data_IF_340683050479
#
_entry.id   IF_340683050479
#
_cell.length_a   1.000
_cell.length_b   1.000
_cell.length_c   1.000
_cell.angle_alpha   90.00
_cell.angle_beta   90.00
_cell.angle_gamma   90.00
#
_symmetry.space_group_name_H-M   'P 1'
#
loop_
_entity.id
_entity.type
_entity.pdbx_description
1 polymer ?
#
# COMPACT_ATOMS: atom_id res chain seq x y z
N UNK A 1 -17.10 36.81 1.26
CA UNK A 1 -16.02 36.22 1.24
C UNK A 1 -15.10 35.82 2.76
N UNK A 2 -15.66 36.25 3.72
CA UNK A 2 -14.78 35.85 5.14
C UNK A 2 -15.04 34.45 5.34
N UNK A 3 -16.79 34.17 4.65
CA UNK A 3 -17.08 32.21 5.28
C UNK A 3 -16.03 31.47 4.41
N UNK A 4 -15.94 31.30 3.06
CA UNK A 4 -14.34 30.35 2.68
C UNK A 4 -13.11 30.45 2.93
N UNK A 5 -12.88 31.27 3.65
CA UNK A 5 -11.47 31.12 4.52
C UNK A 5 -11.46 31.14 5.94
N UNK A 6 -12.91 31.07 6.64
CA UNK A 6 -13.09 30.14 8.08
C UNK A 6 -12.94 28.84 7.60
N UNK A 7 -13.46 28.48 6.45
CA UNK A 7 -13.94 26.72 6.59
C UNK A 7 -12.26 26.12 6.01
N UNK A 8 -11.80 26.74 5.14
CA UNK A 8 -10.25 26.37 4.72
C UNK A 8 -9.21 26.53 5.83
N UNK A 9 -9.26 26.96 6.63
CA UNK A 9 -8.29 27.15 7.94
C UNK A 9 -9.08 26.03 8.67
N UNK A 10 -10.21 25.52 8.93
CA UNK A 10 -10.87 24.58 10.03
C UNK A 10 -9.73 23.39 9.73
N UNK A 11 -10.61 22.60 8.41
CA UNK A 11 -9.85 22.12 7.20
C UNK A 11 -8.15 21.55 7.18
N UNK A 12 -7.74 22.71 7.54
CA UNK A 12 -6.14 22.84 7.49
C UNK A 12 -5.55 22.73 8.70
N UNK A 13 -6.56 22.64 10.36
CA UNK A 13 -6.38 22.81 11.35
C UNK A 13 -6.82 21.09 11.44
N UNK A 14 -7.88 20.50 10.98
CA UNK A 14 -8.03 19.03 11.44
C UNK A 14 -7.56 18.14 10.45
N UNK A 15 -6.33 18.85 9.55
CA UNK A 15 -5.34 18.04 8.65
C UNK A 15 -4.17 17.48 9.68
N UNK A 16 -4.28 18.80 10.26
CA UNK A 16 -2.83 19.25 11.22
C UNK A 16 -2.63 17.75 12.27
N UNK A 17 -3.66 18.35 13.09
CA UNK A 17 -4.39 17.35 14.02
C UNK A 17 -3.95 16.08 14.14
N UNK A 18 -4.86 15.44 12.68
CA UNK A 18 -4.46 14.28 12.19
C UNK A 18 -3.14 13.76 11.99
N UNK A 19 -2.46 14.41 11.65
CA UNK A 19 -0.84 14.42 11.33
C UNK A 19 -0.02 14.09 13.02
N UNK A 20 -0.46 15.10 13.54
CA UNK A 20 0.34 14.81 15.33
C UNK A 20 -0.19 13.75 15.78
N UNK A 21 -1.70 13.02 15.57
CA UNK A 21 -2.59 11.88 16.28
C UNK A 21 -1.30 10.60 15.55
N UNK A 22 -1.60 11.14 14.06
CA UNK A 22 -0.74 9.93 13.84
C UNK A 22 0.92 9.52 14.32
N UNK A 23 1.36 11.07 14.30
CA UNK A 23 2.79 11.05 14.80
C UNK A 23 2.66 10.39 15.81
N UNK A 24 2.37 10.36 16.91
CA UNK A 24 2.59 10.28 18.37
C UNK A 24 1.36 9.16 18.98
N UNK A 25 0.73 8.37 17.84
CA UNK A 25 0.14 7.16 18.06
C UNK A 25 -0.18 6.43 16.74
N UNK A 26 1.15 6.13 16.46
CA UNK A 26 0.97 5.79 15.32
C UNK A 26 0.73 3.79 15.49
N UNK A 27 1.05 3.10 16.56
CA UNK A 27 0.77 1.70 16.96
C UNK A 27 -1.14 1.74 16.85
N UNK A 28 -1.44 2.69 16.95
CA UNK A 28 -2.99 2.21 16.60
C UNK A 28 -3.59 2.24 15.48
N UNK A 29 -2.64 2.41 14.28
CA UNK A 29 -2.89 2.42 12.79
C UNK A 29 -1.72 0.88 12.56
N UNK A 30 -1.20 0.04 13.50
CA UNK A 30 -0.58 -1.13 13.18
C UNK A 30 -1.21 -2.06 12.95
N UNK A 31 -0.85 -2.64 12.05
CA UNK A 31 -1.19 -4.28 11.39
C UNK A 31 -1.03 -5.16 12.33
N UNK A 32 -2.25 -5.85 12.56
CA UNK A 32 -1.62 -7.04 13.98
C UNK A 32 -0.43 -7.53 13.99
N UNK A 33 -0.26 -8.17 13.03
CA UNK A 33 1.59 -8.51 12.98
C UNK A 33 2.64 -8.12 13.52
N UNK A 34 2.44 -6.72 13.91
CA UNK A 34 3.27 -5.74 14.62
C UNK A 34 2.96 -6.37 15.57
N UNK A 35 2.14 -5.92 16.22
CA UNK A 35 1.24 -6.07 17.77
C UNK A 35 1.82 -7.71 18.33
N UNK A 36 1.11 -8.15 17.89
CA UNK A 36 1.31 -9.97 17.97
C UNK A 36 3.41 -10.25 18.23
N UNK A 37 4.09 -9.75 16.93
CA UNK A 37 5.30 -9.70 17.27
C UNK A 37 6.19 -8.75 19.13
N UNK A 38 5.11 -7.86 19.73
CA UNK A 38 5.63 -7.43 20.64
C UNK A 38 5.69 -8.42 21.87
N UNK A 39 4.48 -8.92 21.69
CA UNK A 39 3.90 -9.52 22.84
C UNK A 39 4.50 -11.18 22.71
N UNK A 40 4.86 -11.56 21.73
CA UNK A 40 5.41 -13.09 21.40
C UNK A 40 3.71 -14.23 21.38
N UNK A 41 2.61 -13.68 21.09
CA UNK A 41 1.60 -14.52 21.62
C UNK A 41 1.02 -15.66 20.08
N UNK A 42 1.33 -16.12 20.66
CA UNK A 42 1.33 -18.01 20.02
C UNK A 42 -0.46 -17.79 19.41
N UNK A 43 -1.15 -17.52 18.10
CA UNK A 43 -2.65 -17.85 18.44
C UNK A 43 -2.50 -19.62 17.51
N UNK A 44 -3.67 -19.92 18.28
CA UNK A 44 -4.50 -21.28 17.96
C UNK A 44 -5.31 -21.03 16.21
N UNK A 45 -5.19 -21.99 15.80
CA UNK A 45 -5.44 -22.03 14.32
C UNK A 45 -7.29 -22.14 14.56
N UNK A 46 -8.17 -23.11 16.10
CA UNK A 46 -8.92 -23.00 16.34
C UNK A 46 -9.85 -21.93 17.22
N UNK A 47 -9.02 -20.69 17.10
CA UNK A 47 -9.60 -19.82 18.25
C UNK A 47 -10.75 -18.56 18.03
N UNK A 48 -11.08 -18.21 17.03
CA UNK A 48 -11.05 -17.13 16.13
C UNK A 48 -12.13 -16.01 16.60
N UNK A 49 -13.42 -16.67 17.88
CA UNK A 49 -14.14 -15.61 18.31
C UNK A 49 -13.58 -15.39 19.81
N UNK A 50 -12.52 -16.50 20.34
CA UNK A 50 -11.62 -15.53 21.27
C UNK A 50 -10.59 -14.79 21.31
N UNK A 51 -10.38 -14.45 19.69
CA UNK A 51 -9.35 -13.30 19.56
C UNK A 51 -9.75 -11.94 19.65
N UNK A 52 -10.83 -11.65 19.83
CA UNK A 52 -11.41 -10.17 19.82
C UNK A 52 -11.21 -9.32 21.11
N UNK A 53 -11.90 -10.42 21.90
CA UNK A 53 -11.12 -9.99 23.53
C UNK A 53 -9.98 -9.85 23.85
N UNK A 54 -8.94 -10.76 23.38
CA UNK A 54 -7.56 -10.72 23.53
C UNK A 54 -6.94 -9.62 22.73
N UNK A 55 -7.17 -9.40 22.09
CA UNK A 55 -6.83 -8.01 20.98
C UNK A 55 -7.33 -6.98 21.64
N UNK A 56 -8.62 -6.99 22.19
CA UNK A 56 -9.05 -5.67 22.45
C UNK A 56 -8.21 -5.17 24.15
N UNK A 57 -7.77 -6.44 24.82
CA UNK A 57 -6.90 -6.25 26.07
C UNK A 57 -5.40 -5.66 25.84
N UNK A 58 -5.09 -6.07 25.06
CA UNK A 58 -3.65 -6.08 24.25
C UNK A 58 -3.18 -4.87 23.83
N UNK A 59 -4.54 -4.20 23.13
CA UNK A 59 -5.04 -3.10 22.72
C UNK A 59 -4.77 -1.58 24.33
N UNK A 60 -5.86 -2.41 24.92
CA UNK A 60 -5.86 -1.22 26.26
C UNK A 60 -4.72 -1.65 26.78
N UNK A 61 -3.79 -2.68 26.80
CA UNK A 61 -2.37 -3.01 27.74
C UNK A 61 -1.01 -1.81 26.78
N UNK A 62 -1.76 -1.93 25.62
CA UNK A 62 -0.82 -0.93 25.07
C UNK A 62 -0.75 0.71 25.21
N UNK A 63 -2.20 1.05 25.41
CA UNK A 63 -2.38 2.39 26.02
C UNK A 63 -2.15 2.40 27.23
N UNK A 64 -1.53 1.52 28.00
CA UNK A 64 -1.26 1.59 29.40
C UNK A 64 0.05 1.08 29.79
N UNK A 65 1.24 0.65 28.57
CA UNK A 65 2.22 0.76 28.49
C UNK A 65 3.07 2.46 28.26
N UNK A 66 4.32 2.52 28.75
CA UNK A 66 4.89 3.51 28.75
C UNK A 66 5.11 3.96 27.10
N UNK A 67 4.81 4.99 26.69
CA UNK A 67 4.94 5.35 25.51
C UNK A 67 6.34 5.16 24.51
N UNK A 68 7.09 5.21 25.75
CA UNK A 68 8.73 5.16 25.20
C UNK A 68 9.43 3.40 24.59
N UNK A 69 9.01 2.46 25.33
CA UNK A 69 9.47 1.27 25.32
C UNK A 69 8.26 0.77 23.98
N UNK A 70 7.36 0.88 24.00
CA UNK A 70 6.59 0.32 22.41
C UNK A 70 7.05 0.68 21.59
N UNK A 71 7.57 2.34 21.20
CA UNK A 71 8.26 2.96 20.33
C UNK A 71 9.56 2.40 20.15
N UNK A 72 10.30 2.19 21.23
CA UNK A 72 11.65 1.68 20.74
C UNK A 72 11.32 0.36 20.06
N UNK A 73 10.99 -0.80 20.46
CA UNK A 73 10.24 -2.14 20.29
C UNK A 73 10.06 -2.15 18.71
N UNK A 74 9.13 -1.13 18.33
CA UNK A 74 8.17 -0.96 17.28
C UNK A 74 8.95 0.10 16.22
N UNK A 75 10.31 0.48 16.66
CA UNK A 75 11.61 0.88 15.85
C UNK A 75 11.30 2.50 15.44
N UNK A 76 10.36 2.58 16.79
CA UNK A 76 9.84 4.44 16.22
C UNK A 76 10.74 5.45 16.69
N UNK A 77 12.21 6.23 16.41
CA UNK A 77 12.26 6.93 16.40
C UNK A 77 11.88 8.06 17.18
N UNK A 78 11.81 8.49 18.55
CA UNK A 78 11.83 10.01 19.32
C UNK A 78 12.06 10.85 18.71
N UNK A 79 11.79 11.66 17.40
CA UNK A 79 11.90 12.36 16.50
C UNK A 79 10.63 13.15 17.00
N UNK A 80 10.53 14.87 16.54
CA UNK A 80 9.48 16.19 16.38
C UNK A 80 9.07 15.24 14.62
N UNK A 81 7.51 15.63 14.64
CA UNK A 81 6.97 16.01 13.53
C UNK A 81 7.53 16.65 12.34
N UNK A 82 8.29 15.89 11.20
CA UNK A 82 8.59 17.24 10.12
C UNK A 82 7.20 17.73 9.69
N UNK A 83 7.50 18.44 8.95
CA UNK A 83 6.30 19.33 8.36
C UNK A 83 5.70 18.47 7.14
N UNK A 84 4.71 18.19 7.31
CA UNK A 84 3.88 17.36 6.38
C UNK A 84 3.78 18.04 5.14
N UNK A 85 3.90 16.82 3.96
CA UNK A 85 3.38 17.66 3.36
C UNK A 85 2.29 17.30 2.49
N UNK A 86 1.38 18.11 1.58
CA UNK A 86 -0.29 17.52 0.98
C UNK A 86 -0.66 16.72 0.76
N UNK A 87 0.14 15.58 -0.17
CA UNK A 87 0.47 14.41 -0.30
C UNK A 87 0.32 13.46 0.35
N UNK A 88 1.15 13.27 1.60
CA UNK A 88 1.24 12.72 2.79
C UNK A 88 0.16 12.38 3.54
N UNK A 89 -0.53 14.20 3.86
CA UNK A 89 -1.57 14.19 4.44
C UNK A 89 -2.96 14.00 3.52
N UNK A 90 -3.24 13.62 2.60
CA UNK A 90 -4.14 12.80 1.71
C UNK A 90 -3.77 11.84 1.42
N UNK A 91 -2.52 10.65 1.71
CA UNK A 91 -2.00 9.63 1.73
C UNK A 91 -3.04 9.14 3.15
N UNK A 92 -2.74 10.15 4.21
CA UNK A 92 -2.88 9.44 5.19
C UNK A 92 -4.35 9.75 6.04
N UNK A 93 -5.13 10.14 4.85
CA UNK A 93 -6.45 10.64 4.94
C UNK A 93 -7.37 9.34 4.46
N UNK A 94 -6.73 7.96 3.58
CA UNK A 94 -6.98 7.33 2.90
C UNK A 94 -7.73 6.29 3.79
N UNK A 95 -8.84 5.42 3.22
CA UNK A 95 -9.03 4.29 4.77
C UNK A 95 -8.05 3.04 3.36
N UNK A 96 -8.13 1.81 4.12
CA UNK A 96 -7.16 1.01 3.91
C UNK A 96 -7.14 0.05 2.76
N UNK A 97 -8.56 0.26 1.93
CA UNK A 97 -8.68 -0.17 0.57
C UNK A 97 -7.61 0.87 -0.80
N UNK A 98 -8.05 1.83 -0.08
CA UNK A 98 -7.57 3.00 -0.83
C UNK A 98 -6.47 3.39 -0.97
N UNK A 99 -5.39 3.04 0.15
CA UNK A 99 -4.41 2.43 0.51
C UNK A 99 -3.57 1.36 -0.39
N UNK A 100 -4.18 0.54 -0.21
CA UNK A 100 -3.86 -0.90 -0.80
C UNK A 100 -3.86 -0.47 -2.66
N UNK A 101 -5.47 -0.14 -2.83
CA UNK A 101 -5.56 0.35 -4.26
C UNK A 101 -4.32 1.32 -4.74
N UNK A 102 -3.62 2.13 -4.04
CA UNK A 102 -2.68 2.88 -4.28
C UNK A 102 -1.64 2.69 -4.73
N UNK A 103 -1.29 1.50 -3.61
CA UNK A 103 0.07 0.63 -3.83
C UNK A 103 0.39 0.25 -5.49
N UNK A 104 -1.15 -0.77 -6.14
CA UNK A 104 -1.39 -1.89 -7.03
C UNK A 104 -1.02 -0.11 -8.13
N UNK A 105 -1.96 0.97 -7.80
CA UNK A 105 -1.92 1.69 -9.20
C UNK A 105 -0.40 2.20 -9.37
N UNK A 106 0.75 2.30 -8.21
CA UNK A 106 1.87 2.73 -8.47
C UNK A 106 2.99 1.53 -9.19
N UNK A 107 2.71 0.93 -8.43
CA UNK A 107 2.83 -0.41 -9.32
C UNK A 107 2.70 -0.55 -10.94
N UNK A 108 1.42 -0.66 -11.14
CA UNK A 108 1.33 -0.60 -12.99
C UNK A 108 1.97 0.38 -13.47
N UNK A 109 1.96 1.64 -12.99
CA UNK A 109 3.07 3.02 -13.28
C UNK A 109 3.71 2.82 -13.90
N UNK A 110 4.53 2.11 -12.86
CA UNK A 110 6.22 1.89 -12.97
C UNK A 110 6.48 0.44 -13.96
N UNK A 111 5.95 -0.71 -13.98
CA UNK A 111 6.49 -1.32 -14.68
C UNK A 111 5.81 -1.31 -15.96
N UNK A 112 5.37 -0.65 -16.35
CA UNK A 112 4.92 -0.24 -17.77
C UNK A 112 4.13 -1.22 -19.03
N UNK A 113 4.47 -2.76 -18.50
CA UNK A 113 4.70 -3.59 -19.72
C UNK A 113 4.21 -5.20 -19.34
N UNK A 114 2.95 -5.09 -18.09
CA UNK A 114 3.05 -6.80 -18.22
C UNK A 114 1.58 -7.00 -18.97
N UNK A 115 1.51 -6.16 -19.78
CA UNK A 115 0.04 -5.95 -20.83
C UNK A 115 0.84 -6.46 -22.31
N UNK A 116 1.83 -5.87 -22.85
CA UNK A 116 2.13 -5.66 -23.93
C UNK A 116 2.84 -6.94 -24.51
N UNK A 117 3.37 -7.57 -23.68
CA UNK A 117 4.27 -8.88 -23.72
C UNK A 117 3.09 -10.26 -23.80
N UNK A 118 1.96 -9.85 -23.15
CA UNK A 118 1.16 -10.89 -22.50
C UNK A 118 0.09 -10.87 -23.94
N UNK A 119 -0.26 -10.17 -24.74
CA UNK A 119 -0.60 -9.84 -25.91
C UNK A 119 0.02 -10.44 -27.12
N UNK A 120 1.71 -10.55 -27.34
CA UNK A 120 2.23 -11.12 -28.00
C UNK A 120 2.78 -12.57 -27.53
N UNK A 121 2.79 -12.70 -26.57
CA UNK A 121 2.72 -14.39 -26.59
C UNK A 121 1.67 -15.59 -26.97
N UNK A 122 0.55 -15.05 -26.88
CA UNK A 122 -0.44 -15.61 -27.03
C UNK A 122 -0.17 -16.08 -28.88
N UNK A 123 0.45 -15.59 -29.57
CA UNK A 123 0.74 -16.42 -30.61
C UNK A 123 1.61 -17.09 -31.60
N UNK A 124 2.92 -17.68 -30.11
CA UNK A 124 3.78 -18.22 -30.76
C UNK A 124 3.05 -19.96 -30.62
N UNK A 125 3.01 -20.70 -31.57
CA UNK A 125 2.55 -22.14 -31.71
C UNK A 125 3.96 -22.82 -31.16
N UNK A 126 3.39 -24.27 -30.64
CA UNK A 126 4.19 -25.26 -30.08
C UNK A 126 5.62 -25.76 -30.07
N UNK A 127 5.95 -26.47 -28.46
CA UNK A 127 7.10 -26.91 -27.93
C UNK A 127 6.74 -27.32 -26.87
N UNK A 128 6.15 -28.74 -26.92
CA UNK A 128 5.92 -29.54 -25.82
C UNK A 128 7.17 -30.50 -26.01
N UNK A 129 8.07 -30.46 -25.14
CA UNK A 129 8.97 -31.78 -24.72
C UNK A 129 9.30 -31.72 -23.15
N UNK A 130 9.43 -32.99 -22.57
CA UNK A 130 9.20 -33.58 -21.27
C UNK A 130 11.21 -33.11 -20.71
N UNK A 131 10.89 -32.63 -19.62
CA UNK A 131 12.47 -32.97 -18.71
C UNK A 131 11.83 -32.97 -17.49
N UNK A 132 11.82 -34.60 -16.71
CA UNK A 132 11.86 -35.40 -15.44
C UNK A 132 13.36 -34.32 -14.61
N UNK A 133 12.44 -34.34 -13.34
CA UNK A 133 13.16 -35.12 -11.99
C UNK A 133 14.09 -34.28 -11.52
N UNK A 134 14.21 -33.12 -10.30
CA UNK A 134 15.41 -33.71 -9.14
C UNK A 134 14.70 -33.33 -8.11
N UNK A 135 13.66 -33.68 -7.34
CA UNK A 135 13.50 -32.94 -5.75
C UNK A 135 14.94 -33.21 -4.41
N UNK A 136 15.52 -32.67 -4.19
CA UNK A 136 16.10 -32.42 -3.21
C UNK A 136 15.43 -32.22 -1.94
N UNK A 137 15.72 -32.90 -0.92
CA UNK A 137 14.72 -32.60 0.05
C UNK A 137 15.77 -31.94 1.34
N UNK A 138 14.93 -30.38 1.39
CA UNK A 138 15.71 -29.81 2.50
C UNK A 138 14.09 -29.30 3.54
N UNK A 139 14.30 -29.50 4.43
CA UNK A 139 13.49 -28.49 5.08
C UNK A 139 11.94 -28.01 4.90
N UNK A 140 11.25 -29.17 5.63
CA UNK A 140 9.79 -29.25 5.73
C UNK A 140 9.09 -27.78 6.47
N UNK A 141 9.94 -27.30 7.54
CA UNK A 141 9.30 -26.29 8.27
C UNK A 141 8.96 -25.09 7.26
N UNK A 142 9.75 -24.53 6.93
CA UNK A 142 10.47 -23.72 6.20
C UNK A 142 9.24 -23.71 5.13
N UNK A 143 9.34 -24.40 4.17
CA UNK A 143 8.26 -24.78 2.67
C UNK A 143 6.93 -24.42 3.29
N UNK A 144 6.13 -24.61 4.35
CA UNK A 144 5.15 -24.83 5.23
C UNK A 144 5.18 -23.42 5.23
N UNK A 145 5.93 -22.33 6.09
CA UNK A 145 5.68 -20.81 6.27
C UNK A 145 5.75 -20.26 4.86
N UNK A 146 6.18 -20.57 3.96
CA UNK A 146 6.39 -20.03 2.37
C UNK A 146 5.07 -20.07 2.10
N UNK A 147 4.53 -21.54 2.04
CA UNK A 147 3.06 -21.67 1.20
C UNK A 147 1.84 -20.83 1.94
N UNK A 148 2.31 -21.05 2.98
CA UNK A 148 0.82 -20.45 3.94
C UNK A 148 0.80 -18.57 4.14
N UNK A 149 2.11 -18.00 3.61
CA UNK A 149 2.29 -16.33 3.38
C UNK A 149 2.01 -16.33 1.69
N UNK A 150 2.35 -17.28 1.06
CA UNK A 150 1.99 -17.23 -0.35
C UNK A 150 0.53 -17.22 -0.72
N UNK A 151 -0.04 -17.79 0.13
CA UNK A 151 -1.65 -18.35 -0.19
C UNK A 151 -2.38 -17.16 0.48
N UNK A 152 -1.81 -16.36 1.58
CA UNK A 152 -2.55 -15.41 1.66
C UNK A 152 -1.62 -13.77 1.24
N UNK A 153 -0.94 -14.11 0.72
CA UNK A 153 -0.41 -12.72 -0.45
C UNK A 153 -1.50 -13.31 -1.84
N UNK A 154 -1.53 -14.42 -2.27
CA UNK A 154 -2.58 -14.26 -3.18
C UNK A 154 -3.93 -14.49 -3.15
N UNK A 155 -4.45 -14.29 -1.57
CA UNK A 155 -5.83 -13.82 -1.95
C UNK A 155 -6.37 -12.67 -1.50
N UNK A 156 -5.28 -11.57 -1.03
CA UNK A 156 -5.68 -9.99 -0.86
C UNK A 156 -5.27 -9.58 -2.73
N UNK A 157 -4.22 -9.66 -3.08
CA UNK A 157 -3.94 -9.48 -4.37
C UNK A 157 -4.53 -9.71 -5.64
N UNK A 158 -6.11 -10.71 -5.35
CA UNK A 158 -6.92 -11.09 -6.06
C UNK A 158 -8.66 -9.97 -5.61
N UNK A 159 -8.85 -9.78 -4.70
CA UNK A 159 -9.59 -8.77 -4.44
C UNK A 159 -9.74 -7.44 -4.90
N UNK A 160 -8.51 -7.10 -5.01
CA UNK A 160 -8.29 -5.53 -5.70
C UNK A 160 -8.27 -5.40 -6.74
N UNK A 161 -7.96 -6.12 -8.16
CA UNK A 161 -7.93 -5.96 -9.20
C UNK A 161 -8.12 -4.70 -9.96
N UNK A 162 -7.14 -4.02 -10.17
CA UNK A 162 -7.09 -2.90 -11.25
C UNK A 162 -8.38 -3.05 -11.72
N UNK A 163 -8.89 -1.81 -12.43
CA UNK A 163 -9.64 -1.62 -13.38
C UNK A 163 -9.29 -1.28 -14.83
N UNK A 164 -10.06 -1.45 -15.80
CA UNK A 164 -9.50 -1.37 -17.00
C UNK A 164 -9.05 0.04 -17.62
N UNK A 165 -9.98 0.57 -16.88
CA UNK A 165 -9.77 2.68 -16.58
C UNK A 165 -8.50 2.63 -15.90
N UNK A 166 -8.11 2.24 -14.86
CA UNK A 166 -7.27 2.58 -14.13
C UNK A 166 -5.99 2.22 -14.70
N UNK A 167 -5.75 1.28 -15.05
CA UNK A 167 -4.29 0.33 -16.10
C UNK A 167 -4.51 1.45 -17.50
N UNK A 168 -5.52 1.98 -17.62
CA UNK A 168 -5.73 2.85 -19.22
C UNK A 168 -4.54 3.91 -18.47
N UNK A 169 -4.98 4.98 -17.59
CA UNK A 169 -4.94 5.97 -16.51
C UNK A 169 -3.27 5.67 -16.57
N UNK A 170 -3.02 4.58 -15.82
CA UNK A 170 -1.58 4.25 -15.38
C UNK A 170 -0.56 4.11 -16.68
N UNK A 171 -0.79 3.82 -17.55
CA UNK A 171 -0.43 3.80 -18.88
C UNK A 171 -0.24 5.22 -19.50
N UNK A 172 -1.26 6.06 -19.20
CA UNK A 172 -0.71 7.45 -20.00
C UNK A 172 0.25 7.95 -18.61
N UNK A 173 0.22 7.59 -17.23
CA UNK A 173 0.87 8.64 -16.36
C UNK A 173 2.32 8.20 -16.53
N UNK A 174 2.24 6.95 -17.21
CA UNK A 174 4.01 5.72 -17.20
C UNK A 174 4.69 6.79 -18.62
N UNK A 175 3.96 6.94 -19.30
CA UNK A 175 4.45 8.07 -20.77
C UNK A 175 5.21 9.34 -20.24
N UNK A 176 4.40 9.81 -19.17
CA UNK A 176 4.94 11.36 -18.77
C UNK A 176 5.99 11.12 -17.50
N UNK A 177 6.08 10.08 -16.74
CA UNK A 177 7.05 9.67 -15.74
C UNK A 177 8.17 9.33 -16.14
N UNK A 178 8.10 8.37 -17.63
CA UNK A 178 8.92 7.74 -18.29
C UNK A 178 9.96 6.72 -16.89
N UNK A 179 9.52 5.94 -16.79
CA UNK A 179 9.70 5.28 -15.48
C UNK A 179 10.55 3.53 -15.91
N UNK A 180 10.61 3.25 -18.04
CA UNK A 180 11.55 3.00 -18.19
C UNK A 180 13.30 3.33 -18.18
N UNK A 181 13.54 4.66 -17.99
CA UNK A 181 14.97 5.26 -17.73
C UNK A 181 15.39 5.37 -16.26
N UNK A 182 14.14 4.57 -15.02
CA UNK A 182 14.77 4.23 -13.78
C UNK A 182 15.50 2.79 -13.57
N UNK A 183 16.29 2.95 -12.59
CA UNK A 183 17.05 1.33 -12.01
C UNK A 183 15.83 0.78 -11.37
N UNK A 184 14.87 -0.17 -11.93
CA UNK A 184 14.00 -0.89 -11.35
C UNK A 184 13.51 -2.15 -11.77
N UNK A 185 15.32 -3.08 -12.05
CA UNK A 185 15.31 -4.10 -12.64
C UNK A 185 14.93 -4.90 -11.22
N UNK A 186 15.21 -4.99 -9.81
CA UNK A 186 15.17 -5.25 -9.11
C UNK A 186 13.59 -5.65 -8.22
N UNK A 187 13.00 -4.47 -8.38
CA UNK A 187 11.27 -4.53 -8.39
C UNK A 187 10.76 -5.52 -9.16
N UNK A 188 11.25 -6.04 -10.34
CA UNK A 188 10.52 -6.52 -11.03
C UNK A 188 10.13 -8.66 -10.41
N UNK A 189 10.95 -8.61 -9.64
CA UNK A 189 10.89 -10.13 -9.06
C UNK A 189 9.94 -9.96 -8.17
N UNK A 190 9.23 -8.72 -7.88
CA UNK A 190 8.56 -8.66 -6.18
C UNK A 190 7.11 -8.87 -6.92
N UNK A 191 5.95 -9.03 -5.94
CA UNK A 191 4.55 -8.72 -5.99
C UNK A 191 4.15 -7.57 -6.51
N UNK A 192 3.23 -6.80 -7.08
CA UNK A 192 2.45 -6.02 -7.03
C UNK A 192 2.47 -4.82 -6.29
N UNK A 193 2.10 -5.35 -4.53
CA UNK A 193 1.56 -4.51 -3.63
C UNK A 193 3.10 -4.53 -3.20
N UNK A 194 4.31 -5.48 -2.92
CA UNK A 194 5.99 -5.11 -2.30
C UNK A 194 6.59 -3.96 -3.24
N UNK A 195 6.14 -3.92 -4.55
CA UNK A 195 6.45 -2.57 -5.24
C UNK A 195 6.14 -1.36 -5.08
N UNK A 196 4.56 -1.26 -5.15
CA UNK A 196 3.95 -0.08 -4.32
C UNK A 196 4.93 0.10 -2.98
N UNK A 197 4.74 -0.66 -2.42
CA UNK A 197 5.38 -0.46 -0.84
C UNK A 197 7.03 0.20 -1.27
N UNK A 198 7.73 -0.40 -1.67
CA UNK A 198 9.21 -0.28 -2.11
C UNK A 198 9.13 1.29 -2.56
N UNK A 199 8.01 1.98 -3.01
CA UNK A 199 8.01 3.05 -4.39
C UNK A 199 8.02 3.86 -2.51
N UNK A 200 6.59 3.53 -1.82
CA UNK A 200 6.07 4.41 -0.76
C UNK A 200 7.22 4.68 0.05
N UNK A 201 8.33 3.68 0.79
CA UNK A 201 9.12 3.98 1.30
C UNK A 201 10.62 4.71 0.75
N UNK A 202 10.66 4.70 -0.68
CA UNK A 202 11.61 5.58 -1.57
C UNK A 202 10.79 7.10 -1.43
N UNK A 203 9.72 7.40 -0.90
CA UNK A 203 8.93 8.29 -1.47
C UNK A 203 9.68 9.35 0.12
N UNK A 204 9.01 8.55 1.22
CA UNK A 204 8.76 8.60 2.71
C UNK A 204 10.13 9.44 3.22
N UNK A 205 10.41 10.38 3.63
CA UNK A 205 12.18 10.16 5.06
C UNK A 205 11.87 9.14 6.26
N UNK A 206 12.29 8.50 6.25
CA UNK A 206 13.33 7.21 7.21
C UNK A 206 12.61 7.60 8.42
N UNK A 207 11.57 8.57 9.02
CA UNK A 207 11.51 8.97 10.32
C UNK A 207 9.93 8.64 9.94
N UNK A 208 9.07 9.03 9.34
CA UNK A 208 7.91 8.98 8.29
C UNK A 208 8.04 7.93 8.12
N UNK A 209 8.43 6.58 7.23
CA UNK A 209 8.46 5.26 7.01
C UNK A 209 8.39 4.42 8.11
N UNK A 210 8.81 4.78 9.18
CA UNK A 210 9.10 3.75 10.44
C UNK A 210 7.61 3.64 11.23
N UNK A 211 6.98 4.93 10.16
CA UNK A 211 5.86 4.94 11.23
C UNK A 211 4.53 4.89 10.02
N UNK A 212 4.36 4.68 8.55
CA UNK A 212 4.00 4.63 8.04
C UNK A 212 4.10 3.02 7.69
N UNK A 213 4.82 2.53 7.59
CA UNK A 213 5.20 0.72 7.68
C UNK A 213 4.32 0.14 8.07
N UNK A 214 4.28 0.49 9.94
CA UNK A 214 3.32 -0.11 10.49
C UNK A 214 1.96 -0.56 9.97
N UNK A 215 1.65 0.26 9.21
CA UNK A 215 -0.22 0.25 8.58
C UNK A 215 -0.36 -0.89 7.49
N UNK A 216 0.77 -1.73 7.81
CA UNK A 216 0.71 -2.90 6.65
C UNK A 216 1.58 -4.16 7.46
N UNK A 217 1.53 -5.10 6.65
CA UNK A 217 1.78 -6.47 7.42
C UNK A 217 3.24 -6.46 7.44
N UNK A 218 3.75 -6.90 8.52
CA UNK A 218 5.13 -7.16 8.99
C UNK A 218 5.86 -8.09 7.97
N UNK A 219 5.58 -8.85 7.75
CA UNK A 219 6.46 -9.63 6.47
C UNK A 219 6.75 -8.96 5.42
N UNK A 220 5.56 -8.58 5.16
CA UNK A 220 5.63 -7.82 3.40
C UNK A 220 6.38 -6.70 3.56
N UNK A 221 6.60 -5.98 4.87
CA UNK A 221 7.49 -5.21 5.22
C UNK A 221 8.58 -4.93 5.18
N UNK A 222 8.90 -5.62 5.85
CA UNK A 222 10.64 -6.77 6.17
C UNK A 222 10.93 -6.99 4.72
N UNK A 223 10.30 -7.69 3.82
CA UNK A 223 10.54 -8.43 2.49
C UNK A 223 10.70 -6.93 1.70
N UNK A 224 10.78 -5.85 1.87
CA UNK A 224 10.81 -4.86 0.86
C UNK A 224 12.05 -3.46 1.52
N UNK A 225 11.81 -3.87 2.69
CA UNK A 225 12.66 -2.66 3.86
C UNK A 225 14.22 -2.50 3.23
N UNK A 226 15.06 -4.01 2.85
CA UNK A 226 16.38 -3.83 2.55
C UNK A 226 16.71 -3.58 1.16
N UNK A 227 15.83 -3.47 0.11
CA UNK A 227 15.41 -3.03 -1.29
C UNK A 227 16.22 -1.95 -1.76
N UNK A 228 17.22 -1.67 -2.32
CA UNK A 228 17.82 -0.37 -3.05
C UNK A 228 16.95 -0.02 -4.22
N UNK A 229 16.31 1.22 -3.97
CA UNK A 229 15.56 2.01 -4.71
C UNK A 229 15.88 3.39 -5.45
N UNK A 230 17.10 3.80 -4.69
CA UNK A 230 17.73 4.82 -5.32
C UNK A 230 18.23 5.60 -6.40
N UNK A 231 17.62 4.87 -7.71
CA UNK A 231 17.85 4.66 -8.83
C UNK A 231 16.60 6.09 -9.14
N UNK A 232 15.98 5.57 -8.52
CA UNK A 232 14.38 6.78 -8.99
C UNK A 232 14.43 8.03 -8.29
N UNK A 233 14.74 9.14 -9.58
CA UNK A 233 14.54 10.30 -8.99
C UNK A 233 13.49 10.83 -8.01
N UNK A 234 13.23 11.45 -6.97
CA UNK A 234 12.43 11.84 -5.81
C UNK A 234 11.88 12.72 -6.81
N UNK A 235 12.16 13.99 -6.94
CA UNK A 235 10.78 14.25 -8.01
C UNK A 235 9.78 13.78 -8.81
N UNK A 236 10.38 12.50 -9.55
CA UNK A 236 9.35 11.40 -10.01
C UNK A 236 8.29 10.64 -9.40
N UNK A 237 9.31 10.43 -8.01
CA UNK A 237 8.34 9.66 -7.11
C UNK A 237 6.67 10.56 -6.41
N UNK A 238 7.36 12.36 -5.46
CA UNK A 238 6.39 13.05 -5.71
C UNK A 238 5.18 13.37 -7.14
N UNK A 239 5.66 12.94 -8.22
CA UNK A 239 4.94 12.88 -9.25
C UNK A 239 3.89 12.10 -9.37
N UNK A 240 4.79 10.56 -8.97
CA UNK A 240 4.03 9.20 -8.73
C UNK A 240 3.08 9.21 -7.37
N UNK A 241 2.89 9.71 -6.81
CA UNK A 241 2.59 9.66 -5.27
C UNK A 241 1.17 10.75 -5.71
N UNK A 242 1.55 11.90 -5.97
CA UNK A 242 -0.08 13.51 -6.29
C UNK A 242 -0.66 12.87 -7.17
N UNK A 243 0.03 12.06 -8.28
CA UNK A 243 -1.25 11.78 -9.45
C UNK A 243 -2.08 10.41 -8.81
N UNK A 244 -1.14 9.11 -8.52
CA UNK A 244 -1.86 7.92 -7.66
C UNK A 244 -3.20 8.28 -6.97
N UNK A 245 -2.59 8.87 -5.87
CA UNK A 245 -3.38 9.75 -5.06
C UNK A 245 -4.75 10.35 -5.19
N UNK A 246 -4.48 11.16 -5.97
CA UNK A 246 -5.32 12.07 -6.51
C UNK A 246 -6.27 11.34 -7.74
N UNK A 247 -6.11 10.13 -8.24
CA UNK A 247 -6.78 9.30 -9.06
C UNK A 247 -7.64 8.52 -8.38
N UNK A 248 -7.06 7.49 -6.87
CA UNK A 248 -8.28 7.16 -6.03
C UNK A 248 -9.22 7.70 -5.48
N UNK A 249 -8.71 9.52 -5.00
CA UNK A 249 -10.05 10.21 -4.70
C UNK A 249 -10.82 10.23 -5.36
N UNK A 250 -10.58 10.80 -6.54
CA UNK A 250 -11.74 10.83 -7.94
C UNK A 250 -12.75 9.88 -8.24
N UNK A 251 -12.11 8.37 -8.14
CA UNK A 251 -12.98 7.14 -8.07
C UNK A 251 -13.37 6.73 -6.93
N UNK A 252 -13.28 7.14 -5.85
CA UNK A 252 -13.72 7.54 -4.55
C UNK A 252 -14.98 8.25 -4.62
N UNK A 253 -15.03 9.36 -5.26
CA UNK A 253 -15.89 10.53 -5.24
C UNK A 253 -16.76 9.77 -6.30
N UNK A 254 -16.70 9.24 -7.19
CA UNK A 254 -17.26 8.96 -8.54
C UNK A 254 -18.38 7.37 -8.07
N UNK A 255 -17.52 6.69 -6.96
CA UNK A 255 -18.24 5.55 -6.34
C UNK A 255 -19.75 6.00 -5.55
N UNK A 256 -19.28 7.52 -4.90
CA UNK A 256 -19.86 7.90 -3.34
C UNK A 256 -20.75 8.59 -4.41
N UNK A 257 -21.71 8.67 -5.68
CA UNK A 257 -21.99 9.46 -6.26
C UNK A 257 -23.19 8.55 -7.18
N UNK A 258 -24.20 7.37 -6.36
CA UNK A 258 -25.17 6.69 -7.16
C UNK A 258 -25.97 7.44 -8.71
N UNK A 259 -26.17 9.06 -8.36
CA UNK A 259 -27.05 9.51 -9.37
C UNK A 259 -26.60 9.97 -10.58
N UNK A 260 -25.47 9.92 -11.24
CA UNK A 260 -25.13 10.63 -12.29
C UNK A 260 -25.62 10.12 -13.60
N UNK A 261 -26.23 8.79 -14.03
CA UNK A 261 -26.04 7.85 -14.85
C UNK A 261 -27.71 7.82 -16.02
N UNK A 262 -28.24 8.78 -15.21
CA UNK A 262 -29.48 9.12 -16.17
C UNK A 262 -30.06 10.91 -16.34
N UNK A 263 -29.39 11.37 -17.29
CA UNK A 263 -29.33 12.42 -18.27
C UNK A 263 -28.57 12.34 -19.03
N UNK A 264 -28.64 11.57 -19.95
CA UNK A 264 -28.08 11.45 -20.82
C UNK A 264 -28.32 11.06 -22.49
N UNK A 265 -29.69 11.24 -22.48
CA UNK A 265 -30.67 10.59 -23.62
C UNK A 265 -32.08 11.46 -23.50
N UNK A 266 -32.44 12.83 -23.46
CA UNK A 266 -33.58 13.24 -24.84
C UNK A 266 -32.51 14.44 -25.23
N UNK A 267 -32.20 14.46 -26.46
CA UNK A 267 -32.47 15.09 -27.52
C UNK A 267 -33.05 14.60 -28.82
N UNK A 268 -33.98 14.41 -28.77
CA UNK A 268 -34.72 14.18 -30.33
C UNK A 268 -36.67 14.70 -29.80
N UNK A 269 -35.97 15.99 -30.77
CA UNK A 269 -37.48 16.22 -31.52
C UNK A 269 -38.90 16.16 -31.15
N UNK A 270 -39.42 17.45 -30.69
CA UNK A 270 -40.52 17.87 -31.59
C UNK A 270 -40.69 19.56 -31.06
#
# INVERSE_FOLDING_TARGET
>A
MTQTHSRESEEQHQRLESWLIFWNQTWLYADVSWIDSLFNVEWDEQGAQTDMTKRQAIYTELMNFPLFETRARLGIEMSAPPKPGDALLQWLSLDEESCHYCLLLACDVVLKQRTEHALAEEGGDHGIDQIESDTHALDTEQAHECLANAQNQKTDDQTLRLSLEARSWARHIAKALMPGTWEIEVLKSLSPTQIGLALLRAWLSPPTWNRVRLRYQKSMVLSVENIDVSGIPNHRLNQLWYGVIWRVQVDALAKGNPNKTENRSVIIEQ
#
